data_IF_463084968002
#
_entry.id   IF_463084968002
#
_cell.length_a   1.000
_cell.length_b   1.000
_cell.length_c   1.000
_cell.angle_alpha   90.00
_cell.angle_beta   90.00
_cell.angle_gamma   90.00
#
_symmetry.space_group_name_H-M   'P 1'
#
loop_
_entity.id
_entity.type
_entity.pdbx_description
1 polymer ?
#
# COMPACT_ATOMS: atom_id res chain seq x y z
N UNK A 1 12.51 -7.57 1.49
CA UNK A 1 13.28 -8.34 1.56
C UNK A 1 13.72 -9.71 0.24
N UNK A 2 12.26 -10.16 0.21
CA UNK A 2 12.18 -10.91 -1.01
C UNK A 2 11.69 -10.37 -1.97
N UNK A 3 11.21 -9.27 -2.42
CA UNK A 3 11.11 -8.65 -3.69
C UNK A 3 12.29 -7.40 -4.17
N UNK A 4 12.40 -7.65 -5.54
CA UNK A 4 13.74 -6.43 -5.94
C UNK A 4 12.73 -6.14 -7.17
N UNK A 5 13.08 -5.06 -7.74
CA UNK A 5 12.91 -4.09 -8.95
C UNK A 5 14.12 -3.61 -9.26
N UNK A 6 13.95 -3.80 -11.03
CA UNK A 6 14.47 -2.58 -11.50
C UNK A 6 13.85 -2.14 -12.44
N UNK A 7 14.60 -1.27 -13.21
CA UNK A 7 13.80 -0.10 -14.15
C UNK A 7 14.80 0.07 -15.26
N UNK A 8 14.29 0.43 -16.77
CA UNK A 8 15.10 0.65 -17.36
C UNK A 8 15.80 2.16 -17.74
N UNK A 9 15.23 3.13 -16.71
CA UNK A 9 15.83 4.50 -16.51
C UNK A 9 17.03 4.46 -15.85
N UNK A 10 17.21 3.36 -14.91
CA UNK A 10 18.73 2.99 -14.44
C UNK A 10 19.89 2.76 -15.76
N UNK A 11 19.41 1.99 -16.17
CA UNK A 11 20.54 1.90 -17.59
C UNK A 11 20.43 2.87 -18.54
N UNK A 12 19.96 4.06 -18.69
CA UNK A 12 19.92 4.92 -19.43
C UNK A 12 20.73 6.42 -18.55
N UNK A 13 20.75 6.48 -17.45
CA UNK A 13 21.40 7.38 -16.44
C UNK A 13 22.84 6.86 -16.40
N UNK A 14 23.47 5.49 -16.32
CA UNK A 14 24.39 4.88 -16.28
C UNK A 14 25.05 5.21 -17.49
N UNK A 15 24.26 5.04 -18.85
CA UNK A 15 24.79 5.09 -20.11
C UNK A 15 24.90 6.70 -19.90
N UNK A 16 24.21 7.46 -19.94
CA UNK A 16 24.79 8.97 -19.68
C UNK A 16 26.18 9.49 -19.11
N UNK A 17 25.67 8.68 -17.82
CA UNK A 17 26.66 8.92 -16.72
C UNK A 17 28.52 8.53 -17.29
N UNK A 18 28.53 7.48 -18.13
CA UNK A 18 29.56 7.30 -18.72
C UNK A 18 30.35 7.83 -19.90
N UNK A 19 29.31 8.90 -20.40
CA UNK A 19 29.82 9.69 -21.25
C UNK A 19 29.85 8.80 -23.05
N UNK A 20 31.03 9.80 -23.52
CA UNK A 20 31.60 9.14 -24.88
C UNK A 20 32.25 8.36 -24.75
N UNK A 21 32.66 7.02 -25.40
CA UNK A 21 33.49 6.08 -25.48
C UNK A 21 33.33 4.49 -25.73
N UNK A 22 33.80 3.79 -26.29
CA UNK A 22 33.82 2.66 -26.62
C UNK A 22 34.64 1.79 -25.39
N UNK A 23 33.95 1.13 -24.17
CA UNK A 23 34.08 0.35 -23.46
C UNK A 23 33.54 -1.10 -23.33
N UNK A 24 33.66 -2.02 -23.04
CA UNK A 24 33.38 -3.26 -22.52
C UNK A 24 32.03 -3.01 -21.80
N UNK A 25 31.80 -2.46 -20.63
CA UNK A 25 30.48 -1.63 -19.94
C UNK A 25 29.63 -1.21 -20.67
N UNK A 26 30.01 -0.47 -21.39
CA UNK A 26 29.49 0.26 -22.95
C UNK A 26 28.43 -0.67 -23.35
N UNK A 27 29.01 -0.93 -23.80
CA UNK A 27 28.44 -2.49 -25.13
C UNK A 27 27.40 -3.56 -24.17
N UNK A 28 27.95 -3.97 -22.92
CA UNK A 28 26.64 -5.07 -21.74
C UNK A 28 26.06 -3.70 -21.43
N UNK A 29 25.85 -2.37 -20.98
CA UNK A 29 24.86 -1.58 -20.89
C UNK A 29 23.67 -1.20 -22.21
N UNK A 30 24.24 -0.87 -23.40
CA UNK A 30 23.73 -1.05 -24.75
C UNK A 30 22.82 -2.40 -24.74
N UNK A 31 23.25 -3.32 -25.16
CA UNK A 31 22.74 -4.64 -24.74
C UNK A 31 21.62 -4.76 -23.80
N UNK A 32 21.89 -4.72 -22.64
CA UNK A 32 20.56 -4.33 -21.48
C UNK A 32 19.47 -3.34 -21.49
N UNK A 33 20.08 -2.48 -22.07
CA UNK A 33 19.10 -1.16 -22.62
C UNK A 33 18.42 -1.32 -24.05
N UNK A 34 18.66 -2.50 -24.76
CA UNK A 34 18.02 -2.57 -25.94
C UNK A 34 16.88 -4.10 -25.50
N UNK A 35 17.24 -4.75 -24.56
CA UNK A 35 16.45 -5.77 -24.19
C UNK A 35 14.95 -4.85 -23.64
N UNK A 36 15.50 -4.44 -22.33
CA UNK A 36 14.22 -3.35 -21.92
C UNK A 36 13.66 -2.55 -22.51
N UNK A 37 13.90 -2.19 -23.75
CA UNK A 37 13.43 -1.61 -24.98
C UNK A 37 12.21 -2.25 -25.44
N UNK A 38 12.74 -3.82 -26.35
CA UNK A 38 12.33 -4.73 -27.01
C UNK A 38 11.20 -5.25 -25.85
N UNK A 39 11.65 -5.51 -24.53
CA UNK A 39 10.25 -5.52 -23.32
C UNK A 39 9.40 -4.78 -23.16
N UNK A 40 9.78 -3.56 -23.31
CA UNK A 40 8.41 -2.24 -23.00
C UNK A 40 7.50 -2.67 -24.39
N UNK A 41 7.78 -2.50 -25.38
CA UNK A 41 6.98 -2.86 -26.53
C UNK A 41 6.29 -4.09 -26.56
N UNK A 42 7.04 -4.92 -25.78
CA UNK A 42 5.65 -6.53 -25.51
C UNK A 42 4.83 -6.15 -25.03
N UNK A 43 5.07 -5.67 -23.72
CA UNK A 43 4.22 -5.21 -22.70
C UNK A 43 3.32 -4.45 -23.05
N UNK A 44 3.72 -3.52 -23.58
CA UNK A 44 2.51 -2.30 -24.60
C UNK A 44 1.85 -2.86 -25.40
N UNK A 45 2.05 -4.31 -26.37
CA UNK A 45 1.05 -4.98 -27.07
C UNK A 45 0.20 -6.24 -26.46
N UNK A 46 0.70 -6.88 -25.34
CA UNK A 46 0.07 -7.53 -24.22
C UNK A 46 -1.12 -7.23 -22.88
N UNK A 47 -0.73 -5.37 -23.18
CA UNK A 47 -1.09 -4.61 -22.18
C UNK A 47 -1.74 -3.33 -22.82
N UNK A 48 -2.35 -2.94 -23.40
CA UNK A 48 -2.41 -1.93 -24.01
C UNK A 48 -3.43 -0.78 -22.72
N UNK A 49 -3.09 0.41 -22.69
CA UNK A 49 -3.85 1.45 -21.74
C UNK A 49 -4.73 1.33 -22.19
N UNK A 50 -6.13 1.55 -21.30
CA UNK A 50 -7.34 2.47 -21.41
C UNK A 50 -7.40 3.52 -21.86
N UNK A 51 -7.17 3.99 -23.13
CA UNK A 51 -7.61 5.17 -23.78
C UNK A 51 -6.04 5.90 -24.87
N UNK A 52 -5.03 4.97 -25.24
CA UNK A 52 -4.04 5.36 -25.96
C UNK A 52 -4.94 4.50 -27.24
N UNK A 53 -5.27 5.38 -28.03
CA UNK A 53 -5.70 5.41 -29.27
C UNK A 53 -4.19 5.36 -29.84
N UNK A 54 -3.67 4.55 -30.83
CA UNK A 54 -2.70 4.17 -31.44
C UNK A 54 -2.45 5.36 -32.54
N UNK A 55 -1.74 6.49 -31.82
CA UNK A 55 -0.86 7.40 -32.18
C UNK A 55 0.18 8.19 -31.10
N UNK A 56 1.06 7.50 -31.10
CA UNK A 56 2.06 8.06 -30.65
C UNK A 56 3.22 8.73 -32.06
N UNK A 57 3.08 10.10 -32.02
CA UNK A 57 3.73 10.62 -33.03
C UNK A 57 5.41 10.51 -32.34
N UNK A 58 5.83 10.00 -33.62
CA UNK A 58 7.38 10.01 -33.65
C UNK A 58 7.68 11.53 -33.66
N UNK A 59 8.86 11.78 -33.08
CA UNK A 59 9.06 13.37 -33.67
C UNK A 59 10.09 13.73 -34.47
N UNK A 60 9.73 12.49 -35.45
CA UNK A 60 10.16 12.57 -36.84
C UNK A 60 9.07 12.40 -38.21
N UNK A 61 8.53 13.61 -38.23
CA UNK A 61 7.42 13.94 -38.88
C UNK A 61 7.43 13.05 -40.45
N UNK A 62 7.20 11.81 -40.32
CA UNK A 62 7.21 11.01 -41.42
C UNK A 62 5.52 10.17 -41.01
N UNK A 63 4.39 10.65 -41.25
CA UNK A 63 3.18 9.88 -41.22
C UNK A 63 3.60 8.47 -42.13
N UNK A 64 3.80 7.28 -41.31
CA UNK A 64 3.49 5.68 -41.68
C UNK A 64 2.41 5.33 -41.61
N UNK A 65 2.04 5.16 -42.88
CA UNK A 65 0.22 4.80 -43.03
C UNK A 65 0.40 3.18 -43.10
N UNK A 66 -0.03 2.47 -41.83
CA UNK A 66 0.01 0.80 -41.75
C UNK A 66 1.59 0.39 -41.58
N UNK A 67 1.83 0.56 -40.26
CA UNK A 67 2.81 -0.31 -39.68
C UNK A 67 2.58 -1.58 -39.00
N UNK A 68 2.65 -2.71 -39.93
CA UNK A 68 2.60 -4.36 -39.65
C UNK A 68 2.83 -4.27 -37.94
N UNK A 69 2.36 -4.94 -37.47
CA UNK A 69 2.58 -5.01 -36.05
C UNK A 69 4.21 -5.61 -35.87
N UNK A 70 5.34 -4.80 -36.06
CA UNK A 70 6.33 -5.92 -36.06
C UNK A 70 6.74 -6.98 -34.46
N UNK A 71 6.77 -8.04 -35.22
CA UNK A 71 7.08 -9.29 -33.65
C UNK A 71 8.00 -8.46 -33.02
N UNK A 72 7.53 -8.29 -31.45
CA UNK A 72 8.89 -7.98 -30.41
C UNK A 72 10.34 -8.83 -30.64
N UNK A 73 11.08 -8.17 -30.66
CA UNK A 73 12.60 -8.95 -30.79
C UNK A 73 12.88 -9.61 -29.50
N UNK A 74 12.03 -9.71 -28.47
CA UNK A 74 12.57 -10.00 -27.58
C UNK A 74 10.92 -11.29 -26.84
N UNK A 75 11.27 -12.33 -26.25
CA UNK A 75 9.93 -13.35 -26.21
C UNK A 75 9.90 -12.89 -24.21
N UNK A 76 8.54 -12.51 -24.47
CA UNK A 76 8.21 -12.50 -23.10
C UNK A 76 7.58 -13.99 -22.54
N UNK A 77 7.88 -14.35 -21.18
CA UNK A 77 6.73 -15.41 -20.70
C UNK A 77 5.25 -15.48 -20.88
N UNK A 78 4.30 -16.30 -21.31
CA UNK A 78 3.10 -16.21 -21.07
C UNK A 78 2.44 -15.32 -19.95
N UNK A 79 1.88 -14.29 -20.55
CA UNK A 79 1.03 -13.57 -19.67
C UNK A 79 -0.46 -13.88 -18.45
N UNK A 80 0.20 -14.50 -17.17
CA UNK A 80 -1.30 -14.66 -16.77
C UNK A 80 -2.14 -13.68 -16.70
N UNK A 81 -2.02 -12.50 -16.33
CA UNK A 81 -2.82 -10.96 -15.92
C UNK A 81 -1.84 -10.38 -16.75
N UNK A 82 -2.91 -9.66 -17.08
CA UNK A 82 -2.26 -8.26 -18.39
C UNK A 82 -3.33 -6.88 -18.23
N UNK A 83 -3.32 -6.12 -17.37
CA UNK A 83 -4.10 -4.55 -17.69
C UNK A 83 -3.59 -3.49 -17.43
N UNK A 84 -3.81 -2.65 -18.43
CA UNK A 84 -3.44 -1.17 -18.33
C UNK A 84 -1.67 -0.95 -18.26
N UNK A 85 -1.24 -1.90 -19.12
CA UNK A 85 0.21 -1.33 -19.47
C UNK A 85 1.14 -2.22 -18.65
N UNK A 86 0.75 -3.02 -17.50
CA UNK A 86 1.25 -4.15 -16.57
C UNK A 86 0.71 -6.13 -16.96
N UNK A 87 1.72 -6.60 -17.01
CA UNK A 87 1.47 -7.80 -17.21
C UNK A 87 2.48 -8.94 -16.47
N UNK A 88 1.62 -9.70 -15.83
CA UNK A 88 2.34 -10.22 -14.75
C UNK A 88 2.38 -12.24 -15.64
N UNK A 89 3.64 -12.89 -15.04
CA UNK A 89 4.10 -14.49 -15.63
C UNK A 89 4.52 -14.94 -14.40
N UNK A 90 4.00 -16.09 -14.42
CA UNK A 90 4.75 -17.07 -13.25
C UNK A 90 6.23 -17.52 -13.25
N UNK A 91 6.31 -17.34 -15.05
CA UNK A 91 7.77 -17.73 -15.29
C UNK A 91 8.61 -16.59 -14.96
N UNK A 92 9.68 -16.64 -15.27
CA UNK A 92 10.88 -15.74 -15.04
C UNK A 92 11.26 -14.95 -16.31
N UNK A 93 10.97 -13.89 -16.46
CA UNK A 93 11.75 -13.28 -17.86
C UNK A 93 13.11 -13.07 -18.38
N UNK A 94 13.38 -14.48 -18.36
CA UNK A 94 15.06 -14.68 -18.86
C UNK A 94 15.49 -14.04 -19.78
N UNK A 95 14.81 -13.47 -21.07
CA UNK A 95 15.33 -12.58 -22.26
C UNK A 95 15.56 -11.01 -21.19
N UNK A 96 15.30 -10.77 -20.33
CA UNK A 96 15.29 -9.53 -19.54
C UNK A 96 16.53 -9.48 -18.81
N UNK A 97 16.35 -10.66 -17.88
CA UNK A 97 17.72 -11.23 -16.53
C UNK A 97 18.98 -11.26 -16.96
N UNK A 98 18.94 -11.99 -18.56
CA UNK A 98 20.04 -12.60 -19.32
C UNK A 98 20.96 -11.39 -19.18
N UNK A 99 20.78 -10.54 -20.12
CA UNK A 99 21.77 -8.81 -19.83
C UNK A 99 22.27 -8.56 -19.22
N UNK A 100 21.40 -8.45 -17.94
CA UNK A 100 21.24 -7.75 -16.79
C UNK A 100 22.36 -8.33 -15.54
N UNK A 101 22.38 -9.52 -15.69
CA UNK A 101 23.34 -10.92 -15.64
C UNK A 101 24.99 -10.94 -16.14
N UNK A 102 24.95 -10.83 -17.54
CA UNK A 102 25.88 -10.27 -18.11
C UNK A 102 26.43 -8.25 -18.17
N UNK A 103 25.66 -7.89 -17.62
CA UNK A 103 26.15 -6.68 -16.90
C UNK A 103 27.48 -6.74 -15.66
N UNK A 104 27.30 -7.87 -15.06
CA UNK A 104 27.76 -7.83 -13.58
C UNK A 104 29.23 -7.58 -13.74
N UNK A 105 30.25 -8.50 -14.33
CA UNK A 105 31.58 -8.55 -14.12
C UNK A 105 32.16 -7.06 -14.58
N UNK A 106 31.55 -6.54 -15.89
CA UNK A 106 31.74 -5.41 -16.61
C UNK A 106 31.63 -4.18 -15.73
N UNK A 107 30.71 -3.90 -14.95
CA UNK A 107 30.09 -3.10 -13.87
C UNK A 107 31.35 -3.56 -12.34
N UNK A 108 31.46 -4.58 -12.16
CA UNK A 108 32.28 -4.41 -10.84
C UNK A 108 33.97 -4.02 -11.51
N UNK A 109 34.13 -4.87 -12.49
CA UNK A 109 35.82 -4.38 -12.88
C UNK A 109 35.83 -3.01 -13.32
N UNK A 110 34.88 -2.21 -13.70
CA UNK A 110 35.11 -0.94 -14.04
C UNK A 110 34.93 -0.09 -12.77
N UNK A 111 34.21 -0.76 -11.93
CA UNK A 111 34.02 0.31 -10.45
C UNK A 111 35.39 0.24 -9.66
N UNK A 112 36.01 -0.98 -9.57
CA UNK A 112 37.79 -1.50 -9.18
C UNK A 112 38.69 -0.99 -10.00
N UNK A 113 38.44 -0.82 -11.16
CA UNK A 113 39.62 0.37 -12.18
C UNK A 113 39.12 2.12 -11.93
N UNK A 114 38.31 2.78 -11.72
CA UNK A 114 38.07 4.25 -11.56
C UNK A 114 36.84 4.32 -10.58
N UNK A 115 37.77 4.08 -8.96
CA UNK A 115 36.69 4.28 -7.87
C UNK A 115 36.65 6.12 -7.62
N UNK A 116 37.55 7.01 -8.39
CA UNK A 116 36.97 8.48 -8.39
C UNK A 116 36.16 9.03 -9.18
N UNK A 117 36.19 8.55 -10.17
CA UNK A 117 35.07 8.78 -11.24
C UNK A 117 34.11 9.33 -11.18
N UNK A 118 33.19 10.53 -11.78
CA UNK A 118 32.34 11.40 -11.39
C UNK A 118 30.97 10.46 -12.08
N UNK A 119 31.28 9.00 -12.80
CA UNK A 119 30.06 8.55 -13.00
C UNK A 119 30.24 7.17 -12.06
N UNK A 120 30.96 7.22 -11.09
CA UNK A 120 30.84 6.20 -9.93
C UNK A 120 29.60 6.01 -8.90
N UNK A 121 29.39 6.68 -8.61
CA UNK A 121 27.96 6.77 -7.85
C UNK A 121 26.64 6.27 -8.49
N UNK A 122 26.24 6.89 -10.04
CA UNK A 122 25.63 6.48 -10.39
C UNK A 122 25.52 4.55 -11.06
N UNK A 123 26.59 4.60 -11.25
CA UNK A 123 27.21 2.81 -11.91
C UNK A 123 27.23 2.13 -10.59
N UNK A 124 27.71 2.23 -9.02
CA UNK A 124 27.60 2.04 -7.97
C UNK A 124 25.83 1.50 -7.69
N UNK A 125 25.06 2.51 -7.74
CA UNK A 125 23.54 1.97 -7.89
C UNK A 125 23.21 1.58 -8.51
N UNK A 126 23.13 1.29 -9.75
CA UNK A 126 23.17 0.29 -10.93
C UNK A 126 23.59 -0.70 -10.53
N UNK A 127 24.70 -1.07 -10.23
CA UNK A 127 25.45 -2.61 -9.53
C UNK A 127 24.70 -3.37 -8.55
N UNK A 128 24.67 -2.43 -7.25
CA UNK A 128 23.38 -2.89 -6.55
C UNK A 128 21.89 -3.03 -6.95
N UNK A 129 21.48 -2.41 -7.81
CA UNK A 129 20.02 -2.85 -8.00
C UNK A 129 20.23 -3.83 -9.25
N UNK A 130 20.89 -4.12 -10.43
CA UNK A 130 21.46 -5.20 -10.82
C UNK A 130 21.58 -6.58 -9.71
N UNK A 131 22.47 -6.63 -8.65
CA UNK A 131 22.55 -7.64 -7.89
C UNK A 131 21.11 -8.01 -6.91
N UNK A 132 20.66 -6.67 -6.77
CA UNK A 132 19.13 -7.06 -6.11
C UNK A 132 18.15 -8.01 -6.73
N UNK A 133 17.95 -7.54 -8.30
CA UNK A 133 16.76 -8.19 -9.31
C UNK A 133 17.37 -9.62 -9.61
N UNK A 134 18.84 -10.02 -9.37
CA UNK A 134 19.99 -11.62 -9.85
C UNK A 134 19.61 -11.95 -8.63
N UNK A 135 19.70 -11.57 -7.27
CA UNK A 135 19.27 -12.59 -5.86
C UNK A 135 18.27 -13.13 -6.05
N UNK A 136 17.00 -12.16 -6.27
CA UNK A 136 15.57 -12.71 -6.59
C UNK A 136 15.33 -13.69 -7.23
N UNK A 137 16.04 -13.14 -8.48
CA UNK A 137 15.99 -14.18 -9.44
C UNK A 137 16.45 -15.92 -9.16
N UNK A 138 17.33 -15.61 -8.54
CA UNK A 138 17.70 -17.16 -7.70
C UNK A 138 17.10 -17.90 -6.98
N UNK A 139 16.18 -17.31 -6.05
CA UNK A 139 15.19 -17.65 -5.02
C UNK A 139 13.68 -17.93 -5.78
N UNK A 140 12.92 -17.58 -7.11
CA UNK A 140 12.24 -17.21 -7.34
C UNK A 140 11.56 -18.77 -7.80
N UNK A 141 10.14 -19.34 -7.36
CA UNK A 141 9.80 -20.47 -7.42
C UNK A 141 8.06 -19.91 -7.56
N UNK A 142 7.45 -21.10 -7.23
CA UNK A 142 5.98 -20.87 -7.83
C UNK A 142 4.91 -19.91 -6.89
N UNK A 143 6.36 -19.55 -5.60
CA UNK A 143 5.53 -18.13 -4.67
C UNK A 143 5.53 -17.12 -5.07
N UNK A 144 6.43 -16.44 -6.20
CA UNK A 144 6.67 -15.85 -6.86
C UNK A 144 5.81 -15.14 -8.28
N UNK A 145 5.61 -14.44 -8.38
CA UNK A 145 5.27 -13.73 -9.68
C UNK A 145 6.30 -12.74 -10.08
N UNK A 146 6.36 -12.56 -11.94
CA UNK A 146 7.27 -11.14 -12.73
C UNK A 146 6.12 -10.55 -12.83
N UNK A 147 6.19 -9.02 -12.58
CA UNK A 147 5.54 -8.33 -12.68
C UNK A 147 6.56 -7.27 -13.78
N UNK A 148 5.78 -6.83 -15.38
CA UNK A 148 6.21 -6.34 -15.72
C UNK A 148 5.60 -4.55 -16.02
N UNK A 149 5.95 -3.40 -16.18
CA UNK A 149 4.84 -2.25 -16.32
C UNK A 149 5.59 -1.09 -17.39
N UNK A 150 4.74 -1.43 -18.37
CA UNK A 150 5.66 -0.57 -19.08
C UNK A 150 4.97 1.40 -18.98
N UNK A 151 5.47 1.81 -18.52
CA UNK A 151 5.35 3.64 -17.82
C UNK A 151 6.32 4.85 -19.13
N UNK A 152 5.40 5.57 -20.22
CA UNK A 152 6.15 6.35 -21.37
C UNK A 152 7.32 5.52 -21.71
N UNK A 153 8.02 5.97 -21.92
CA UNK A 153 9.87 5.47 -22.22
C UNK A 153 10.63 4.45 -21.30
N UNK A 154 9.81 4.42 -20.23
CA UNK A 154 10.34 3.19 -19.30
C UNK A 154 9.63 1.52 -19.24
N UNK A 155 10.30 0.70 -18.92
CA UNK A 155 10.02 -0.56 -18.08
C UNK A 155 10.65 -0.68 -16.82
N UNK A 156 9.80 -0.90 -15.86
CA UNK A 156 9.68 -1.39 -15.18
C UNK A 156 9.54 -3.46 -15.11
N UNK A 157 10.85 -3.87 -14.22
CA UNK A 157 10.48 -5.22 -14.15
C UNK A 157 10.99 -5.09 -12.45
N UNK A 158 9.88 -6.24 -11.89
CA UNK A 158 9.70 -6.08 -10.57
C UNK A 158 9.46 -8.02 -10.49
N UNK A 159 10.15 -8.55 -9.61
CA UNK A 159 9.59 -10.15 -9.21
C UNK A 159 9.50 -9.62 -7.40
N UNK A 160 7.99 -10.45 -7.76
CA UNK A 160 7.33 -10.21 -6.23
C UNK A 160 7.06 -11.67 -5.71
N UNK A 161 7.51 -11.39 -4.46
CA UNK A 161 7.23 -13.03 -3.92
C UNK A 161 5.93 -12.22 -3.11
N UNK A 162 4.48 -13.91 -3.85
CA UNK A 162 3.37 -13.35 -3.05
C UNK A 162 3.39 -14.02 -2.03
N UNK A 163 4.44 -15.19 -1.61
CA UNK A 163 4.08 -15.96 -0.33
C UNK A 163 5.58 -15.72 0.02
N UNK A 164 5.69 -15.17 1.03
CA UNK A 164 6.79 -15.03 1.92
C UNK A 164 7.03 -16.53 2.80
N UNK A 165 6.10 -17.27 2.92
CA UNK A 165 5.90 -18.13 3.80
C UNK A 165 7.11 -18.92 4.23
N UNK A 166 7.70 -19.87 3.02
CA UNK A 166 8.69 -20.76 2.96
C UNK A 166 9.93 -19.93 3.38
N UNK A 167 10.16 -19.18 3.69
CA UNK A 167 11.80 -18.12 3.43
C UNK A 167 11.43 -17.61 5.17
N UNK A 168 10.73 -17.26 5.14
CA UNK A 168 10.30 -17.03 7.02
C UNK A 168 10.27 -18.26 7.23
N UNK A 169 9.82 -19.44 7.51
CA UNK A 169 9.64 -20.43 8.00
C UNK A 169 11.21 -21.08 8.19
N UNK A 170 11.76 -21.16 6.59
CA UNK A 170 13.13 -21.43 7.06
C UNK A 170 14.21 -20.26 7.83
N UNK A 171 13.72 -19.06 7.84
CA UNK A 171 14.65 -18.10 8.61
C UNK A 171 14.26 -18.47 10.11
N UNK A 172 12.86 -19.05 10.40
CA UNK A 172 12.15 -18.87 12.19
C UNK A 172 13.37 -20.47 12.57
N UNK A 173 13.41 -21.40 11.53
CA UNK A 173 13.38 -22.80 11.79
C UNK A 173 14.98 -22.65 12.24
N UNK A 174 15.74 -21.50 12.12
CA UNK A 174 17.37 -21.75 11.99
C UNK A 174 17.43 -21.26 13.66
N UNK A 175 16.56 -20.91 14.13
CA UNK A 175 16.26 -20.26 15.80
C UNK A 175 16.42 -21.22 15.86
N UNK A 176 16.52 -21.21 17.65
CA UNK A 176 15.92 -22.37 18.83
C UNK A 176 14.58 -22.05 19.32
N UNK A 177 13.83 -20.85 19.11
CA UNK A 177 12.83 -20.38 19.50
C UNK A 177 12.59 -19.40 18.84
N UNK A 178 11.69 -18.69 18.60
CA UNK A 178 11.02 -17.57 17.55
C UNK A 178 9.48 -17.11 18.96
N UNK A 179 9.46 -15.62 18.70
CA UNK A 179 8.44 -15.54 19.33
C UNK A 179 8.17 -13.91 18.93
N UNK A 180 6.51 -14.21 17.63
CA UNK A 180 6.19 -13.41 16.68
C UNK A 180 5.06 -12.77 17.71
N UNK A 181 5.33 -11.05 17.84
CA UNK A 181 4.09 -10.55 18.37
C UNK A 181 3.58 -9.12 18.07
N UNK A 182 2.06 -8.79 17.87
CA UNK A 182 1.66 -7.47 17.46
C UNK A 182 0.65 -7.47 18.25
N UNK A 183 0.24 -6.13 18.35
CA UNK A 183 -1.18 -5.49 19.00
C UNK A 183 -2.59 -6.63 17.99
N UNK A 184 -2.31 -6.19 16.44
CA UNK A 184 -2.81 -6.30 15.19
C UNK A 184 -2.72 -8.22 15.01
N UNK A 185 -2.57 -8.93 15.18
CA UNK A 185 -2.08 -10.26 14.54
C UNK A 185 -3.13 -11.21 15.01
N UNK A 186 -4.43 -10.30 13.79
CA UNK A 186 -5.74 -10.81 13.39
C UNK A 186 -6.47 -10.75 12.31
N UNK A 187 -6.75 -12.01 11.71
CA UNK A 187 -7.31 -13.39 12.38
C UNK A 187 -5.98 -14.24 12.70
N UNK A 188 -5.00 -14.64 13.53
CA UNK A 188 -4.17 -15.67 13.34
C UNK A 188 -3.97 -16.80 12.46
N UNK A 189 -4.72 -17.26 11.82
CA UNK A 189 -4.88 -18.17 11.08
C UNK A 189 -4.19 -17.76 10.37
N UNK A 190 -4.42 -16.22 9.59
CA UNK A 190 -3.78 -15.47 8.42
C UNK A 190 -2.34 -15.60 8.62
N UNK A 191 -1.98 -15.15 9.83
CA UNK A 191 -0.40 -14.63 10.20
C UNK A 191 -0.04 -16.21 10.44
N UNK A 192 -0.19 -17.20 10.65
CA UNK A 192 0.15 -18.24 10.66
C UNK A 192 0.68 -18.93 9.36
N UNK A 193 -0.23 -18.48 8.40
CA UNK A 193 0.19 -19.12 6.81
C UNK A 193 1.14 -18.13 6.38
N UNK A 194 0.95 -16.89 6.38
CA UNK A 194 2.02 -15.98 5.35
C UNK A 194 3.13 -15.74 6.30
N UNK A 195 3.29 -15.95 7.90
CA UNK A 195 4.90 -16.69 8.50
C UNK A 195 5.42 -18.32 8.77
N UNK A 196 4.84 -18.86 7.53
CA UNK A 196 5.24 -20.04 7.37
C UNK A 196 5.09 -20.86 8.82
N UNK A 197 4.40 -20.54 9.80
CA UNK A 197 4.45 -21.32 11.00
C UNK A 197 2.51 -21.73 11.66
N UNK A 198 2.56 -22.96 10.62
CA UNK A 198 0.90 -23.45 10.50
C UNK A 198 0.65 -24.13 11.92
N UNK A 199 1.55 -24.79 13.18
CA UNK A 199 1.46 -25.37 13.71
C UNK A 199 2.22 -24.21 15.03
N UNK A 200 2.28 -22.76 14.67
CA UNK A 200 2.53 -22.17 15.99
C UNK A 200 1.34 -21.97 17.11
N UNK A 201 1.47 -21.45 17.98
CA UNK A 201 0.71 -21.22 19.34
C UNK A 201 0.73 -19.59 19.07
N UNK A 202 -1.09 -19.55 19.52
CA UNK A 202 -1.13 -18.43 18.88
C UNK A 202 -1.52 -18.10 20.91
N UNK A 203 -1.34 -16.95 21.10
CA UNK A 203 -1.47 -16.63 22.63
C UNK A 203 -2.29 -14.79 22.12
N UNK A 204 -3.78 -14.97 22.31
CA UNK A 204 -4.11 -13.75 22.84
C UNK A 204 -4.49 -13.25 24.30
N UNK A 205 -3.67 -12.17 24.68
CA UNK A 205 -3.61 -11.16 25.84
C UNK A 205 -5.03 -10.52 25.53
N UNK A 206 -5.53 -9.87 27.06
CA UNK A 206 -6.82 -8.89 27.04
C UNK A 206 -5.94 -8.22 26.85
N UNK A 207 -6.75 -6.84 27.16
CA UNK A 207 -6.29 -5.87 26.34
C UNK A 207 -5.75 -4.58 28.24
N UNK A 208 -5.03 -4.44 28.20
CA UNK A 208 -4.63 -3.78 29.60
C UNK A 208 -5.56 -2.17 30.19
N UNK A 209 -6.43 -2.18 29.32
CA UNK A 209 -6.79 -0.63 29.46
C UNK A 209 -8.26 -1.07 29.70
N UNK A 210 -8.58 -0.07 30.52
CA UNK A 210 -10.14 -0.60 30.89
C UNK A 210 -11.03 -0.11 29.99
N UNK A 211 -12.10 -1.44 29.97
CA UNK A 211 -13.55 -0.95 28.22
C UNK A 211 -14.23 0.37 28.64
N UNK A 212 -14.35 0.16 29.66
CA UNK A 212 -15.34 1.84 30.13
C UNK A 212 -14.85 3.00 29.56
N UNK A 213 -12.96 2.81 29.48
CA UNK A 213 -12.68 4.31 29.19
C UNK A 213 -12.53 4.36 27.18
N UNK A 214 -13.17 3.38 26.86
CA UNK A 214 -13.37 3.37 25.15
C UNK A 214 -14.51 3.45 25.02
N UNK A 215 -15.43 4.33 24.08
CA UNK A 215 -16.43 4.60 23.38
C UNK A 215 -16.25 4.32 22.50
N UNK A 216 -17.01 2.76 21.68
CA UNK A 216 -16.61 2.14 20.88
C UNK A 216 -18.01 2.53 19.66
N UNK A 217 -18.58 3.07 18.96
CA UNK A 217 -19.43 3.25 17.62
C UNK A 217 -19.77 2.78 16.37
N UNK A 218 -20.56 2.06 15.81
CA UNK A 218 -20.74 1.88 14.58
C UNK A 218 -21.89 2.73 14.14
N UNK A 219 -21.95 3.34 13.18
CA UNK A 219 -23.20 3.34 12.14
C UNK A 219 -23.29 3.29 10.72
N UNK A 220 -23.92 1.71 10.56
CA UNK A 220 -23.67 0.87 9.70
C UNK A 220 -25.00 1.13 8.49
N UNK A 221 -25.62 2.26 8.45
CA UNK A 221 -26.33 2.91 7.92
C UNK A 221 -25.94 3.90 7.16
N UNK A 222 -25.02 4.25 7.26
CA UNK A 222 -23.26 4.56 6.41
C UNK A 222 -22.77 3.76 5.66
N UNK A 223 -22.98 4.13 3.96
CA UNK A 223 -22.15 2.47 2.87
C UNK A 223 -21.41 3.79 2.30
N UNK A 224 -19.84 3.35 2.75
CA UNK A 224 -18.45 4.43 1.56
C UNK A 224 -18.23 3.65 0.82
N UNK A 225 -19.34 2.40 0.11
CA UNK A 225 -18.66 1.91 -1.37
C UNK A 225 -18.61 2.79 -2.67
N UNK A 226 -17.80 2.49 -3.30
CA UNK A 226 -17.10 3.22 -4.78
C UNK A 226 -18.62 3.79 -4.95
N UNK A 227 -19.80 3.60 -5.75
CA UNK A 227 -21.17 4.33 -6.37
C UNK A 227 -22.04 4.57 -4.95
N UNK A 228 -21.87 4.48 -3.71
CA UNK A 228 -22.66 5.12 -2.53
C UNK A 228 -21.67 6.27 -2.28
N UNK A 229 -20.66 6.63 -2.63
CA UNK A 229 -19.74 7.86 -1.82
C UNK A 229 -20.44 9.17 -1.94
N UNK A 230 -20.86 9.47 -2.97
CA UNK A 230 -21.83 10.82 -3.03
C UNK A 230 -23.01 10.86 -2.10
N UNK A 231 -23.99 9.67 -1.87
CA UNK A 231 -24.96 10.01 -0.77
C UNK A 231 -24.66 9.93 0.67
N UNK A 232 -23.08 9.46 1.08
CA UNK A 232 -22.48 9.10 2.18
C UNK A 232 -22.10 10.49 2.72
N UNK A 233 -21.21 11.71 1.73
CA UNK A 233 -20.71 12.60 2.22
C UNK A 233 -21.51 13.11 3.36
N UNK A 234 -22.44 13.74 3.17
CA UNK A 234 -23.46 14.81 4.32
C UNK A 234 -23.37 13.68 5.61
N UNK A 235 -23.66 12.22 5.44
CA UNK A 235 -24.10 11.32 6.73
C UNK A 235 -22.67 11.34 7.43
N UNK A 236 -21.49 11.50 6.70
CA UNK A 236 -20.29 11.21 7.09
C UNK A 236 -19.70 12.85 7.84
N UNK A 237 -20.26 13.64 7.40
CA UNK A 237 -19.66 15.48 7.72
C UNK A 237 -21.09 15.64 9.21
N UNK A 238 -22.32 15.18 9.05
CA UNK A 238 -22.82 15.14 10.40
C UNK A 238 -22.24 14.04 11.93
N UNK A 239 -21.75 13.23 11.32
CA UNK A 239 -21.37 11.81 12.58
C UNK A 239 -20.22 12.72 12.76
N UNK A 240 -19.42 13.07 12.12
CA UNK A 240 -17.91 13.90 12.43
C UNK A 240 -17.89 14.91 13.30
N UNK A 241 -19.28 15.61 12.50
CA UNK A 241 -19.26 16.98 13.89
C UNK A 241 -20.17 16.72 14.76
N UNK A 242 -21.00 15.76 15.12
CA UNK A 242 -21.46 15.05 16.17
C UNK A 242 -20.19 14.87 17.16
N UNK A 243 -19.10 14.02 16.91
CA UNK A 243 -18.02 13.50 17.33
C UNK A 243 -17.22 14.79 18.09
N UNK A 244 -16.71 15.29 16.86
CA UNK A 244 -16.02 16.74 17.08
C UNK A 244 -16.56 17.56 18.41
N UNK A 245 -17.99 17.57 18.29
CA UNK A 245 -18.86 18.89 19.31
C UNK A 245 -18.84 18.17 20.13
N UNK A 246 -18.89 17.06 20.95
CA UNK A 246 -18.89 15.83 22.01
C UNK A 246 -18.18 16.35 23.05
N UNK A 247 -17.23 16.84 22.83
CA UNK A 247 -15.49 17.41 23.68
C UNK A 247 -14.69 18.21 23.33
N UNK A 248 -14.14 19.00 23.68
CA UNK A 248 -12.85 19.94 23.87
C UNK A 248 -12.05 18.63 23.29
N UNK A 249 -11.57 18.87 22.42
CA UNK A 249 -10.21 18.18 21.63
C UNK A 249 -9.71 17.84 20.63
N UNK A 250 -8.71 16.76 20.50
CA UNK A 250 -7.84 16.87 18.98
C UNK A 250 -9.08 15.47 18.67
N UNK A 251 -9.23 15.21 17.32
CA UNK A 251 -9.96 14.03 16.64
C UNK A 251 -9.39 13.81 15.53
N UNK A 252 -9.23 12.71 14.77
CA UNK A 252 -8.69 11.73 13.43
C UNK A 252 -9.78 11.18 12.59
N UNK A 253 -10.13 11.79 11.55
CA UNK A 253 -11.03 10.94 10.85
C UNK A 253 -10.04 10.71 9.22
N UNK A 254 -9.98 9.17 9.43
CA UNK A 254 -9.51 7.99 8.41
C UNK A 254 -10.13 8.30 7.03
N UNK A 255 -9.31 8.06 5.99
CA UNK A 255 -10.60 8.17 4.85
C UNK A 255 -9.49 6.79 4.42
N UNK A 256 -10.59 6.55 2.96
CA UNK A 256 -10.03 5.04 2.06
C UNK A 256 -9.19 6.09 0.49
N UNK A 257 -9.26 7.13 0.56
CA UNK A 257 -9.06 7.98 -0.62
C UNK A 257 -8.79 9.50 -0.48
N UNK A 258 -7.98 9.88 -0.91
CA UNK A 258 -7.49 11.41 -0.79
C UNK A 258 -8.66 12.16 -1.64
N UNK A 259 -9.17 11.76 -2.48
CA UNK A 259 -10.55 12.34 -3.46
C UNK A 259 -11.83 12.06 -2.78
N UNK A 260 -11.73 11.51 -2.03
CA UNK A 260 -13.09 11.25 -1.04
C UNK A 260 -13.11 12.15 0.63
N UNK A 261 -11.44 12.14 0.73
CA UNK A 261 -11.12 12.79 1.65
C UNK A 261 -11.43 14.46 2.23
N UNK A 262 -11.17 14.67 0.53
CA UNK A 262 -11.66 16.40 -0.32
C UNK A 262 -12.83 16.63 -0.21
N UNK A 263 -13.51 15.16 -0.70
CA UNK A 263 -15.36 15.81 -1.00
C UNK A 263 -15.80 15.99 0.52
N UNK A 264 -15.72 14.94 1.61
CA UNK A 264 -16.12 15.04 2.95
C UNK A 264 -15.64 16.38 3.87
N UNK A 265 -14.44 16.62 3.60
CA UNK A 265 -13.86 17.88 4.23
C UNK A 265 -14.40 19.37 3.77
N UNK A 266 -14.92 19.11 2.45
CA UNK A 266 -15.19 20.44 1.72
C UNK A 266 -16.86 20.56 1.91
N UNK A 267 -17.79 19.48 2.33
CA UNK A 267 -18.93 19.71 2.75
C UNK A 267 -18.73 19.66 4.66
N UNK A 268 -17.77 19.59 4.99
CA UNK A 268 -18.28 19.87 6.14
C UNK A 268 -17.71 21.02 6.79
N UNK A 269 -16.51 21.95 5.66
CA UNK A 269 -16.44 23.06 6.31
C UNK A 269 -17.05 24.16 5.99
N UNK A 270 -17.85 23.50 5.10
CA UNK A 270 -19.49 24.98 4.56
C UNK A 270 -19.97 24.73 5.65
N UNK A 271 -20.15 23.38 6.31
CA UNK A 271 -22.02 23.15 6.87
C UNK A 271 -21.54 23.48 8.48
N UNK A 272 -20.03 23.50 9.22
CA UNK A 272 -19.96 23.14 10.54
C UNK A 272 -18.46 24.59 10.22
N UNK A 273 -18.58 25.64 9.93
CA UNK A 273 -17.44 26.32 10.50
C UNK A 273 -16.84 26.48 11.66
N UNK A 274 -17.13 26.59 12.60
CA UNK A 274 -16.58 26.53 13.39
C UNK A 274 -15.89 25.63 14.53
N UNK A 275 -15.93 24.30 13.65
CA UNK A 275 -14.92 23.40 14.00
C UNK A 275 -13.31 23.34 13.50
N UNK A 276 -13.15 23.45 14.25
CA UNK A 276 -11.17 24.34 13.88
C UNK A 276 -10.69 22.49 12.48
N UNK A 277 -10.60 22.59 11.77
CA UNK A 277 -10.23 21.32 10.75
C UNK A 277 -8.60 21.63 10.06
N UNK A 278 -7.83 20.24 10.09
CA UNK A 278 -6.69 20.08 9.66
C UNK A 278 -6.30 19.42 8.66
N UNK A 279 -6.26 19.16 7.52
CA UNK A 279 -6.00 18.20 6.09
C UNK A 279 -4.50 18.39 6.17
N UNK A 280 -4.43 16.75 5.91
CA UNK A 280 -3.32 15.68 5.80
C UNK A 280 -2.87 16.58 3.73
N UNK A 281 -2.04 17.10 3.56
CA UNK A 281 -1.85 17.21 1.79
C UNK A 281 -1.10 16.06 1.31
N UNK A 282 -1.39 15.68 0.05
CA UNK A 282 -1.16 14.30 -0.87
C UNK A 282 0.14 14.12 -1.03
N UNK A 283 0.90 13.37 -0.43
CA UNK A 283 2.57 12.71 -1.17
C UNK A 283 3.47 13.62 0.15
N UNK A 284 3.39 13.62 1.21
CA UNK A 284 3.67 14.40 2.35
C UNK A 284 5.25 13.34 2.58
N UNK A 285 6.02 13.59 2.88
CA UNK A 285 7.34 12.91 3.57
C UNK A 285 6.82 12.86 4.91
N UNK A 286 7.87 12.12 5.66
CA UNK A 286 7.93 11.71 6.92
C UNK A 286 8.07 12.89 7.98
N UNK A 287 8.51 13.93 7.63
CA UNK A 287 8.67 15.49 7.94
C UNK A 287 7.47 16.39 8.11
N UNK A 288 6.72 16.22 6.60
CA UNK A 288 5.80 16.58 6.38
C UNK A 288 4.74 15.99 7.21
N UNK A 289 4.63 14.90 8.14
CA UNK A 289 3.40 14.20 8.44
C UNK A 289 3.95 14.46 10.17
N UNK A 290 5.45 14.46 10.45
CA UNK A 290 5.30 15.20 11.54
C UNK A 290 5.04 16.31 12.09
N UNK A 291 5.33 17.65 10.98
CA UNK A 291 4.56 18.52 11.17
C UNK A 291 2.65 18.83 11.21
N UNK A 292 2.66 17.98 10.39
CA UNK A 292 0.97 17.65 10.13
C UNK A 292 0.54 17.36 12.31
N UNK A 293 1.29 16.09 12.68
CA UNK A 293 1.25 15.53 13.73
C UNK A 293 1.60 17.25 14.65
N UNK A 294 2.46 17.90 14.81
CA UNK A 294 2.54 18.52 15.85
C UNK A 294 1.44 19.97 15.99
N UNK A 295 0.89 20.09 14.99
CA UNK A 295 -0.57 21.19 14.93
C UNK A 295 -1.57 20.27 16.39
N UNK A 296 -1.54 19.14 16.74
CA UNK A 296 -2.37 18.61 17.76
C UNK A 296 -1.78 19.15 18.98
N UNK A 297 -2.35 19.58 19.65
CA UNK A 297 -1.53 20.53 20.79
C UNK A 297 -1.90 19.43 21.73
N UNK A 298 -1.70 18.88 23.07
CA UNK A 298 -1.81 18.00 24.15
C UNK A 298 -3.22 18.69 24.62
N UNK A 299 -3.22 19.73 24.97
CA UNK A 299 -4.24 20.44 25.71
C UNK A 299 -4.94 21.34 24.98
N UNK A 300 -5.90 21.62 23.46
CA UNK A 300 -5.93 22.02 22.98
C UNK A 300 -7.56 22.92 23.90
N UNK A 301 -7.32 24.33 23.76
CA UNK A 301 -8.39 24.91 23.69
C UNK A 301 -9.79 25.19 23.30
N UNK A 302 -9.36 24.67 22.32
CA UNK A 302 -10.61 24.63 20.92
C UNK A 302 -10.71 23.22 20.48
N UNK A 303 -11.85 22.33 19.94
CA UNK A 303 -11.65 20.88 19.61
C UNK A 303 -10.52 21.39 17.81
N UNK A 304 -10.13 20.30 17.28
CA UNK A 304 -9.08 20.47 16.17
C UNK A 304 -9.59 18.50 15.70
N UNK A 305 -10.21 18.84 14.43
CA UNK A 305 -10.01 17.78 13.49
C UNK A 305 -9.65 17.93 13.00
N UNK A 306 -8.98 16.70 12.25
CA UNK A 306 -7.86 16.52 10.88
C UNK A 306 -8.74 15.32 10.47
N UNK A 307 -7.97 15.19 9.13
CA UNK A 307 -8.66 14.86 8.04
C UNK A 307 -7.10 13.98 7.32
N UNK A 308 -6.93 13.03 7.05
CA UNK A 308 -6.08 11.72 6.61
C UNK A 308 -6.50 10.64 5.78
N UNK A 309 -5.36 10.30 5.14
CA UNK A 309 -5.49 8.98 4.51
C UNK A 309 -4.42 7.79 4.91
N UNK A 310 -4.50 6.68 5.50
CA UNK A 310 -4.20 5.62 6.19
C UNK A 310 -3.71 6.24 6.99
N UNK A 311 -3.30 5.02 7.88
CA UNK A 311 -3.11 4.85 9.56
C UNK A 311 -1.79 5.43 10.10
N UNK A 312 -0.77 5.71 9.48
CA UNK A 312 0.73 5.94 9.48
C UNK A 312 0.71 7.42 10.00
N UNK A 313 -0.45 7.82 10.90
CA UNK A 313 -0.38 9.33 11.48
C UNK A 313 -0.64 8.60 12.91
N UNK A 314 1.21 8.94 13.71
CA UNK A 314 0.94 8.92 14.75
C UNK A 314 0.70 10.25 15.61
N UNK A 315 -0.59 10.20 16.62
CA UNK A 315 -0.57 11.05 17.26
C UNK A 315 -1.02 10.76 18.75
N UNK A 316 -0.21 11.15 19.82
CA UNK A 316 -0.53 10.99 20.96
C UNK A 316 -1.49 11.68 22.06
N UNK A 317 -2.32 12.32 21.25
CA UNK A 317 -3.06 13.67 21.72
C UNK A 317 -4.28 13.73 21.44
N UNK A 318 -4.73 12.20 21.00
CA UNK A 318 -6.19 12.21 20.52
C UNK A 318 -7.15 12.12 21.09
N UNK A 319 -8.21 12.37 21.46
CA UNK A 319 -9.04 11.84 22.39
C UNK A 319 -10.50 11.17 21.63
N UNK A 320 -10.01 11.17 20.09
CA UNK A 320 -10.98 10.31 19.38
C UNK A 320 -10.81 10.63 18.24
N UNK A 321 -11.09 8.95 17.38
CA UNK A 321 -10.99 8.95 15.61
C UNK A 321 -12.36 8.37 14.88
N UNK A 322 -12.31 8.69 14.15
CA UNK A 322 -13.46 8.29 13.07
C UNK A 322 -12.98 7.68 11.84
N UNK A 323 -13.07 6.51 11.65
CA UNK A 323 -12.88 5.29 10.97
C UNK A 323 -14.18 5.20 9.59
N UNK A 324 -13.65 5.81 8.34
CA UNK A 324 -14.60 6.56 7.31
C UNK A 324 -14.23 5.10 6.35
N UNK A 325 -14.75 3.83 5.55
CA UNK A 325 -14.87 2.35 5.14
C UNK A 325 -13.86 1.82 6.05
N UNK A 326 -13.31 0.26 5.42
CA UNK A 326 -13.24 -0.89 6.08
C UNK A 326 -11.62 -0.88 5.86
N UNK A 327 -10.97 0.41 5.15
CA UNK A 327 -9.52 0.37 5.13
C UNK A 327 -9.17 -0.60 4.01
N UNK A 328 -10.05 -1.31 3.42
CA UNK A 328 -9.39 -1.89 1.93
C UNK A 328 -8.14 -1.19 1.03
N UNK A 329 -7.18 -2.54 0.59
CA UNK A 329 -6.19 -1.85 -0.43
C UNK A 329 -6.89 -1.19 -1.19
N UNK A 330 -6.44 0.07 -2.38
CA UNK A 330 -6.67 0.04 -3.86
C UNK A 330 -6.61 -1.20 -4.82
N UNK A 331 -7.57 -1.19 -5.26
CA UNK A 331 -7.64 -2.20 -6.57
C UNK A 331 -6.32 -1.89 -7.47
N UNK A 332 -5.85 -2.75 -7.72
CA UNK A 332 -4.02 -2.61 -8.45
C UNK A 332 -4.10 -3.72 -9.15
N UNK A 333 -3.45 -3.90 -9.98
CA UNK A 333 -2.69 -5.32 -10.70
C UNK A 333 -2.20 -6.03 -9.80
N UNK A 334 -1.32 -5.33 -8.81
CA UNK A 334 -0.46 -6.37 -7.92
C UNK A 334 -1.77 -6.66 -7.37
N UNK A 335 -2.16 -6.38 -6.86
CA UNK A 335 -3.62 -6.63 -5.33
C UNK A 335 -4.37 -8.02 -5.56
N UNK A 336 -4.62 -7.33 -7.33
CA UNK A 336 -5.47 -8.53 -8.12
C UNK A 336 -4.63 -9.90 -7.84
N UNK A 337 -3.33 -9.89 -8.84
CA UNK A 337 -2.47 -11.14 -9.04
C UNK A 337 -2.51 -11.62 -7.01
N UNK A 338 -2.02 -11.05 -6.34
CA UNK A 338 -2.05 -11.58 -4.63
C UNK A 338 -3.72 -12.14 -4.49
N UNK A 339 -4.46 -11.61 -4.89
CA UNK A 339 -5.99 -12.12 -4.10
C UNK A 339 -6.22 -13.70 -5.94
N UNK A 340 -5.22 -13.71 -6.58
CA UNK A 340 -5.46 -14.83 -7.68
C UNK A 340 -4.56 -16.00 -7.26
N UNK A 341 -3.33 -15.71 -6.74
CA UNK A 341 -2.70 -16.82 -5.92
C UNK A 341 -3.36 -17.21 -4.71
N UNK A 342 -3.44 -16.73 -3.94
CA UNK A 342 -4.61 -17.49 -2.87
C UNK A 342 -5.94 -17.47 -2.64
N UNK A 343 -6.56 -17.21 -3.88
CA UNK A 343 -7.67 -17.96 -4.70
C UNK A 343 -7.42 -19.50 -4.99
N UNK A 344 -6.28 -19.58 -5.74
CA UNK A 344 -5.83 -20.89 -6.20
C UNK A 344 -5.36 -21.69 -4.97
N UNK A 345 -4.86 -21.18 -3.92
CA UNK A 345 -4.01 -21.68 -2.48
C UNK A 345 -5.36 -22.35 -1.96
N UNK A 346 -6.19 -21.36 -1.33
CA UNK A 346 -7.03 -22.11 -0.63
C UNK A 346 -8.42 -21.11 -0.20
N UNK A 347 -8.93 -20.61 -1.72
CA UNK A 347 -10.16 -19.83 -1.56
C UNK A 347 -10.84 -19.08 -1.45
N UNK A 348 -9.45 -17.92 -0.68
CA UNK A 348 -9.10 -17.24 0.18
C UNK A 348 -9.26 -15.95 -0.07
N UNK A 349 -8.93 -15.62 -1.38
CA UNK A 349 -7.89 -14.48 -1.98
C UNK A 349 -8.23 -13.53 -1.46
N UNK A 350 -9.96 -12.86 -1.66
CA UNK A 350 -10.24 -11.67 -1.17
C UNK A 350 -10.05 -11.29 0.04
N UNK A 351 -10.34 -12.36 1.03
CA UNK A 351 -9.55 -12.36 2.45
C UNK A 351 -7.59 -11.66 2.56
N UNK A 352 -7.22 -12.39 2.09
CA UNK A 352 -5.64 -12.19 1.68
C UNK A 352 -4.97 -10.65 1.46
N UNK A 353 -6.02 -10.35 0.08
CA UNK A 353 -5.69 -9.38 -0.47
C UNK A 353 -5.69 -8.13 -0.17
N UNK A 354 -7.14 -8.09 0.41
CA UNK A 354 -7.99 -6.95 0.79
C UNK A 354 -8.52 -7.28 2.05
N UNK A 355 -9.75 -7.74 2.76
CA UNK A 355 -10.16 -7.50 3.42
C UNK A 355 -9.43 -7.73 4.82
N UNK A 356 -8.64 -8.89 5.37
CA UNK A 356 -7.57 -8.35 6.65
C UNK A 356 -6.48 -7.56 6.78
N UNK A 357 -5.56 -7.19 5.25
CA UNK A 357 -4.89 -6.11 5.65
C UNK A 357 -5.56 -4.71 5.68
N UNK A 358 -7.00 -4.87 4.85
CA UNK A 358 -7.84 -3.30 5.31
C UNK A 358 -8.30 -3.53 6.96
N UNK A 359 -8.66 -4.62 7.75
CA UNK A 359 -9.43 -4.64 8.71
C UNK A 359 -7.95 -4.17 9.79
N UNK A 360 -7.03 -4.56 9.41
CA UNK A 360 -5.74 -4.34 10.36
C UNK A 360 -4.95 -2.82 10.44
N UNK A 361 -5.90 -2.21 9.19
CA UNK A 361 -5.38 -0.62 8.88
C UNK A 361 -6.19 -0.45 10.35
N UNK A 362 -7.70 -1.13 10.25
CA UNK A 362 -8.70 -0.31 10.46
C UNK A 362 -8.31 -0.50 12.20
N UNK A 363 -7.98 -1.19 12.94
CA UNK A 363 -7.44 -1.82 14.20
C UNK A 363 -6.12 -1.03 14.46
N UNK A 364 -5.25 -0.91 13.85
CA UNK A 364 -4.17 0.16 14.16
C UNK A 364 -4.58 1.62 14.42
N UNK A 365 -5.40 1.78 13.97
CA UNK A 365 -6.07 3.51 13.34
C UNK A 365 -6.85 3.68 15.25
N UNK A 366 -7.74 2.68 15.25
CA UNK A 366 -8.70 2.37 16.62
C UNK A 366 -7.59 2.53 18.03
N UNK A 367 -6.66 1.40 17.37
CA UNK A 367 -5.07 1.45 18.71
C UNK A 367 -4.66 2.56 19.08
N UNK A 368 -4.64 4.14 18.49
CA UNK A 368 -4.20 5.24 18.61
C UNK A 368 -5.19 6.00 19.91
N UNK A 369 -6.25 5.91 20.37
CA UNK A 369 -6.43 6.69 20.72
C UNK A 369 -6.64 6.31 22.09
N UNK A 370 -6.33 5.19 22.84
CA UNK A 370 -6.02 4.23 23.82
C UNK A 370 -5.06 3.94 24.18
N UNK A 371 -3.38 4.51 24.90
CA UNK A 371 -2.13 4.60 25.25
C UNK A 371 -2.11 3.89 26.56
N UNK A 372 -2.61 4.52 27.56
CA UNK A 372 -2.55 4.73 29.02
C UNK A 372 -4.04 3.81 29.51
N UNK A 373 -3.68 4.21 30.59
CA UNK A 373 -4.83 3.48 31.49
C UNK A 373 -5.65 4.39 32.32
N UNK A 374 -5.11 5.44 31.95
CA UNK A 374 -5.90 6.62 32.33
C UNK A 374 -6.45 7.74 30.88
N UNK A 375 -6.34 6.98 29.47
CA UNK A 375 -7.02 7.81 28.50
C UNK A 375 -8.27 7.03 28.48
N UNK A 376 -9.07 8.51 27.86
CA UNK A 376 -10.47 7.97 27.59
C UNK A 376 -10.85 8.85 26.25
N UNK A 377 -11.43 8.05 25.39
CA UNK A 377 -11.75 8.54 24.12
C UNK A 377 -12.48 7.49 23.35
N UNK A 378 -12.73 8.23 21.99
CA UNK A 378 -13.64 7.63 21.10
C UNK A 378 -13.25 6.82 19.83
N UNK A 379 -14.16 5.31 19.33
CA UNK A 379 -13.68 4.94 17.91
C UNK A 379 -15.07 5.19 17.32
N UNK A 380 -15.17 6.02 16.62
CA UNK A 380 -16.35 6.18 15.31
C UNK A 380 -16.41 5.40 14.25
N UNK A 381 -16.92 3.82 13.73
CA UNK A 381 -16.79 3.42 12.72
C UNK A 381 -18.05 3.80 11.64
N UNK A 382 -17.39 4.00 10.50
CA UNK A 382 -18.77 4.41 9.57
C UNK A 382 -18.18 3.91 8.11
N UNK A 383 -18.91 2.35 8.06
CA UNK A 383 -19.54 1.46 7.07
C UNK A 383 -20.27 0.43 7.20
N UNK A 384 -21.12 0.31 6.27
CA UNK A 384 -22.41 -0.65 6.46
C UNK A 384 -21.49 -1.98 6.51
N UNK A 385 -20.46 -2.50 6.70
CA UNK A 385 -19.57 -3.43 5.92
C UNK A 385 -19.10 -4.16 7.74
N UNK A 386 -19.05 -2.89 8.33
CA UNK A 386 -18.52 -3.20 9.52
C UNK A 386 -19.78 -4.24 10.54
N UNK A 387 -20.61 -3.86 10.28
CA UNK A 387 -22.24 -4.48 10.34
C UNK A 387 -22.38 -6.01 9.87
N UNK A 388 -21.25 -6.68 9.34
CA UNK A 388 -21.16 -7.76 8.24
C UNK A 388 -20.64 -8.75 9.26
N UNK A 389 -21.08 -9.74 9.36
CA UNK A 389 -20.01 -10.88 10.02
C UNK A 389 -18.70 -11.29 9.83
N UNK A 390 -18.44 -11.37 8.12
CA UNK A 390 -17.42 -11.17 7.64
C UNK A 390 -16.31 -9.95 8.16
N UNK A 391 -16.53 -8.90 8.53
CA UNK A 391 -16.20 -8.01 9.19
C UNK A 391 -16.12 -8.39 10.43
N UNK A 392 -17.11 -8.35 11.66
CA UNK A 392 -17.01 -7.97 12.68
C UNK A 392 -16.86 -9.26 13.63
N UNK A 393 -16.68 -10.44 13.15
CA UNK A 393 -15.41 -11.51 13.49
C UNK A 393 -14.13 -11.04 13.60
N UNK A 394 -13.78 -10.27 12.60
CA UNK A 394 -12.31 -9.92 13.03
C UNK A 394 -12.10 -8.50 14.22
N UNK A 395 -12.88 -7.98 14.21
CA UNK A 395 -12.77 -7.07 15.98
C UNK A 395 -12.05 -8.15 16.72
N UNK A 396 -11.46 -7.59 17.82
CA UNK A 396 -10.52 -8.07 18.98
C UNK A 396 -11.44 -8.20 19.96
N UNK A 397 -11.70 -9.60 21.24
CA UNK A 397 -12.23 -9.34 21.80
C UNK A 397 -12.49 -8.65 22.95
N UNK A 398 -11.39 -7.37 23.23
CA UNK A 398 -11.94 -6.59 23.97
C UNK A 398 -13.32 -5.68 23.72
N UNK A 399 -13.49 -5.66 22.35
CA UNK A 399 -14.05 -4.64 21.42
C UNK A 399 -15.87 -5.29 21.83
N UNK A 400 -16.09 -6.42 22.57
CA UNK A 400 -17.35 -6.83 22.92
C UNK A 400 -18.78 -5.94 23.09
N UNK A 401 -18.04 -4.75 23.47
CA UNK A 401 -18.83 -3.64 24.64
C UNK A 401 -18.99 -2.61 22.51
N UNK A 402 -19.18 -2.72 21.71
CA UNK A 402 -19.05 -1.93 20.53
C UNK A 402 -20.56 -2.02 20.12
N UNK A 403 -21.17 -0.63 20.15
CA UNK A 403 -22.39 -0.04 19.96
C UNK A 403 -22.92 0.15 18.40
N UNK A 404 -23.86 -0.60 17.82
CA UNK A 404 -24.23 -0.37 16.16
C UNK A 404 -25.82 0.49 16.53
N UNK A 405 -25.23 1.50 15.95
CA UNK A 405 -26.53 3.14 16.12
C UNK A 405 -27.14 2.98 14.73
N UNK A 406 -28.17 3.80 14.83
CA UNK A 406 -29.37 3.45 13.95
C UNK A 406 -29.05 4.70 13.04
N UNK A 407 -28.48 6.47 13.76
CA UNK A 407 -28.36 7.29 13.00
C UNK A 407 -27.51 8.61 14.24
N UNK A 408 -27.61 9.81 13.39
CA UNK A 408 -26.50 10.37 14.04
C UNK A 408 -26.92 11.48 15.63
N UNK A 409 -28.02 11.34 15.49
CA UNK A 409 -29.11 11.82 16.57
C UNK A 409 -28.77 10.65 18.01
N UNK A 410 -28.83 9.19 17.99
CA UNK A 410 -28.18 8.52 18.75
C UNK A 410 -26.67 8.15 18.82
N UNK A 411 -26.08 8.69 18.10
CA UNK A 411 -24.81 8.75 18.25
C UNK A 411 -24.40 9.90 18.99
N UNK A 412 -25.04 11.48 19.10
CA UNK A 412 -25.02 12.09 19.93
C UNK A 412 -24.83 12.11 21.48
N UNK A 413 -26.66 11.26 21.82
CA UNK A 413 -26.60 10.98 23.11
C UNK A 413 -26.06 10.16 23.92
N UNK A 414 -25.08 8.95 22.57
CA UNK A 414 -24.00 8.26 23.43
C UNK A 414 -22.97 8.94 23.83
N UNK A 415 -22.78 9.80 22.80
CA UNK A 415 -21.33 10.55 22.74
C UNK A 415 -21.17 11.39 24.57
N UNK A 416 -22.86 12.09 24.87
CA UNK A 416 -22.97 12.68 25.87
C UNK A 416 -22.85 11.61 26.99
N UNK A 417 -23.84 10.79 27.26
CA UNK A 417 -23.04 9.90 28.08
C UNK A 417 -22.24 9.52 28.47
N UNK A 418 -21.50 8.52 27.10
CA UNK A 418 -19.97 8.89 27.50
C UNK A 418 -19.07 9.73 28.19
N UNK A 419 -19.00 10.83 27.75
CA UNK A 419 -18.15 12.15 28.35
C UNK A 419 -18.94 12.36 30.00
N UNK A 420 -20.19 12.39 30.10
CA UNK A 420 -20.84 12.86 31.61
C UNK A 420 -20.29 11.48 32.81
N UNK A 421 -19.62 10.03 32.05
CA UNK A 421 -19.06 9.37 33.06
C UNK A 421 -17.43 9.74 33.58
#
# INVERSE_FOLDING_TARGET
>A
MYSARFCKSSLTEAKRALGRGKSTLKTALSKADKAFLEGRKAVSTLAPRRGSTAAEEDDSGQTSLLGSAETPAIELPAADYAQDGTVFCKELPSALLAPLRALTAPLQDWLEDDPDAEAHAALLDLYFEVQDILRASERYDEHFAAQLTARGSDLELQLLCLDPSPFVDASLSAGRAAALFSATLTPPGYYRTVLGCPEARAVALESPFPAENLGLYCLPSISTRYRQRDASIRPISDALAALASSRVGNYLAFFPSYAYLRQVWEDFTARYPDIGTLVQESGLDDAGRAAFLERFSPCPEKTLLGFGEGVDLAGDRLIGCAIVGVGLPQVSPRQEMLRRYYDAQNGAGFDYAYRWPGMNKVLQAAGRVIRTQEDKGVVLLLDDRFAQSEYARLFPKHWRHLEYLRDTEELKKKLEDFWAE
#
